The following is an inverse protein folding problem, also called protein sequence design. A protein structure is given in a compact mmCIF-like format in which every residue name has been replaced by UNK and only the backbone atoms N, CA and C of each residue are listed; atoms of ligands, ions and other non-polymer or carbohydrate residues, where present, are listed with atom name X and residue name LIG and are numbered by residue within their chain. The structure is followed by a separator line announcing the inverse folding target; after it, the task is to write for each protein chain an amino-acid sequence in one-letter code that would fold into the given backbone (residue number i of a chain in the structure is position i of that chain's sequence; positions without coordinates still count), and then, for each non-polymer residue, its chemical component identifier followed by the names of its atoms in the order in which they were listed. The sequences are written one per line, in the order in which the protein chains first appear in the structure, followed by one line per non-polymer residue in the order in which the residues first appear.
data_IF_947058482506
#
_entry.id   IF_947058482506
#
_cell.length_a   1.000
_cell.length_b   1.000
_cell.length_c   1.000
_cell.angle_alpha   90.00
_cell.angle_beta   90.00
_cell.angle_gamma   90.00
#
_symmetry.space_group_name_H-M   'P 1'
#
loop_
_entity.id
_entity.type
_entity.pdbx_description
1 polymer ?
#
# COMPACT_ATOMS: atom_id res chain seq x y z
N UNK A 1 -27.02 0.72 1.45
CA UNK A 1 -26.22 -0.04 0.65
C UNK A 1 -26.00 -1.31 0.35
N UNK A 2 -25.39 -1.83 1.35
CA UNK A 2 -25.30 -3.49 1.25
C UNK A 2 -26.80 -3.97 1.35
N UNK A 3 -27.71 -3.89 2.29
CA UNK A 3 -28.52 -4.78 2.47
C UNK A 3 -29.83 -4.20 1.77
N UNK A 4 -29.68 -2.82 1.09
CA UNK A 4 -30.36 -2.33 -0.05
C UNK A 4 -30.19 -3.19 -1.42
N UNK A 5 -28.78 -3.43 -2.04
CA UNK A 5 -28.64 -4.24 -3.38
C UNK A 5 -28.72 -5.66 -2.71
N UNK A 6 -29.07 -6.22 -1.56
CA UNK A 6 -29.77 -7.19 -1.50
C UNK A 6 -30.97 -7.86 -2.13
N UNK A 7 -31.43 -6.73 -1.52
CA UNK A 7 -33.00 -6.82 -2.25
C UNK A 7 -33.51 -6.86 -3.27
N UNK A 8 -32.50 -6.26 -4.32
CA UNK A 8 -32.00 -6.33 -5.68
C UNK A 8 -32.15 -7.55 -6.28
N UNK A 9 -31.79 -9.05 -5.84
CA UNK A 9 -31.38 -10.05 -5.77
C UNK A 9 -29.73 -10.13 -6.49
N UNK A 10 -28.90 -9.01 -6.36
CA UNK A 10 -27.77 -9.29 -6.70
C UNK A 10 -26.79 -9.68 -6.04
N UNK A 11 -26.08 -10.59 -6.13
CA UNK A 11 -25.08 -11.08 -4.97
C UNK A 11 -23.74 -10.11 -4.70
N UNK A 12 -23.62 -9.56 -3.54
CA UNK A 12 -22.36 -8.91 -3.91
C UNK A 12 -21.52 -9.76 -3.07
N UNK A 13 -20.21 -9.35 -3.70
CA UNK A 13 -18.92 -10.61 -2.85
C UNK A 13 -17.87 -9.45 -2.56
N UNK A 14 -17.40 -8.34 -2.85
CA UNK A 14 -16.21 -7.63 -2.39
C UNK A 14 -16.92 -6.03 -2.70
N UNK A 15 -16.47 -5.49 -1.31
CA UNK A 15 -16.59 -4.17 -0.82
C UNK A 15 -15.30 -3.05 -1.32
N UNK A 16 -15.19 -2.57 -2.01
CA UNK A 16 -14.38 -1.23 -1.36
C UNK A 16 -14.34 -0.28 -0.77
N UNK A 17 -14.01 0.23 0.15
CA UNK A 17 -13.96 1.25 1.23
C UNK A 17 -13.13 2.23 2.01
N UNK A 18 -13.43 3.07 2.69
CA UNK A 18 -12.08 3.34 3.72
C UNK A 18 -11.91 2.50 4.64
N UNK A 19 -11.15 2.77 5.21
CA UNK A 19 -10.58 2.09 6.23
C UNK A 19 -10.90 2.46 7.54
N UNK A 20 -11.91 2.19 7.66
CA UNK A 20 -12.97 2.14 9.35
C UNK A 20 -13.59 0.89 9.64
N UNK A 21 -12.91 0.55 10.73
CA UNK A 21 -12.74 -0.66 11.59
C UNK A 21 -14.69 -0.82 11.80
N UNK A 22 -15.34 -0.02 12.11
CA UNK A 22 -17.33 -0.04 12.44
C UNK A 22 -17.89 -0.57 11.09
N UNK A 23 -17.48 -0.16 9.53
CA UNK A 23 -17.77 -0.79 8.72
C UNK A 23 -17.32 -1.94 8.12
N UNK A 24 -16.13 -2.35 8.46
CA UNK A 24 -15.85 -3.57 8.53
C UNK A 24 -16.29 -4.74 9.36
N UNK A 25 -16.68 -4.43 10.24
CA UNK A 25 -17.53 -5.26 11.98
C UNK A 25 -18.55 -5.37 11.19
N UNK A 26 -19.62 -4.06 11.13
CA UNK A 26 -21.19 -3.90 10.41
C UNK A 26 -21.31 -5.11 9.53
N UNK A 27 -20.24 -5.09 8.46
CA UNK A 27 -20.62 -5.86 6.60
C UNK A 27 -19.96 -6.87 7.41
N UNK A 28 -19.42 -7.72 8.21
CA UNK A 28 -18.58 -8.88 8.45
C UNK A 28 -20.04 -9.63 9.50
N UNK A 29 -21.01 -8.47 10.25
CA UNK A 29 -22.03 -9.31 11.40
C UNK A 29 -22.86 -9.93 10.43
N UNK A 30 -23.07 -8.28 9.32
CA UNK A 30 -24.89 -8.89 8.56
C UNK A 30 -24.13 -9.52 7.37
N UNK A 31 -23.13 -9.61 6.83
CA UNK A 31 -22.91 -10.19 5.23
C UNK A 31 -21.16 -10.91 5.24
N UNK A 32 -21.25 -12.22 6.10
CA UNK A 32 -20.21 -12.67 6.56
C UNK A 32 -19.05 -13.26 5.13
N UNK A 33 -20.32 -13.35 4.01
CA UNK A 33 -19.59 -13.81 2.36
C UNK A 33 -18.80 -12.74 1.83
N UNK A 34 -19.09 -11.06 2.41
CA UNK A 34 -18.65 -10.25 1.64
C UNK A 34 -16.90 -9.84 2.40
N UNK A 35 -16.14 -9.73 0.96
CA UNK A 35 -15.07 -9.44 1.58
C UNK A 35 -14.80 -7.85 1.24
N UNK A 36 -14.49 -6.97 2.79
CA UNK A 36 -14.38 -5.49 2.71
C UNK A 36 -12.68 -5.58 2.20
N UNK A 37 -12.67 -4.63 0.89
CA UNK A 37 -10.99 -4.56 0.79
C UNK A 37 -11.12 -2.87 0.86
N UNK A 38 -9.35 -2.56 1.76
CA UNK A 38 -9.42 -1.37 2.03
C UNK A 38 -9.20 -0.54 0.91
N UNK A 39 -9.95 0.87 0.67
CA UNK A 39 -9.33 1.77 -0.88
C UNK A 39 -8.04 2.11 -0.50
N UNK A 40 -7.24 1.19 -1.82
CA UNK A 40 -5.54 2.11 -1.72
C UNK A 40 -5.09 2.99 -2.37
N UNK A 41 -6.35 3.55 -2.86
CA UNK A 41 -6.12 5.56 -4.18
C UNK A 41 -6.66 5.77 -2.62
N UNK A 42 -7.16 6.29 -1.59
CA UNK A 42 -7.15 6.92 -0.05
C UNK A 42 -6.03 6.70 0.84
N UNK A 43 -5.42 5.31 0.78
CA UNK A 43 -4.22 5.46 1.26
C UNK A 43 -3.23 5.58 0.87
N UNK A 44 -2.92 5.59 -0.64
CA UNK A 44 -1.98 6.10 -1.37
C UNK A 44 -2.04 7.83 -0.95
N UNK A 45 -2.81 8.14 -1.25
CA UNK A 45 -3.43 9.78 -1.16
C UNK A 45 -2.80 10.47 0.53
N UNK A 46 -3.24 9.56 1.69
CA UNK A 46 -2.76 9.87 2.85
C UNK A 46 -1.40 9.79 2.91
N UNK A 47 -0.65 8.90 2.69
CA UNK A 47 0.82 8.77 2.84
C UNK A 47 1.14 10.32 1.86
N UNK A 48 0.77 10.13 0.87
CA UNK A 48 1.40 10.91 -0.01
C UNK A 48 1.02 12.95 0.49
N UNK A 49 0.03 12.88 0.75
CA UNK A 49 -0.44 14.38 1.83
C UNK A 49 0.85 14.28 3.08
N UNK A 50 1.14 13.23 3.69
CA UNK A 50 2.16 13.35 4.87
C UNK A 50 3.66 13.56 4.38
N UNK A 51 3.80 13.21 2.99
CA UNK A 51 5.60 12.93 2.72
C UNK A 51 5.00 14.76 1.80
N UNK A 52 4.20 15.42 1.23
CA UNK A 52 4.45 16.68 1.22
C UNK A 52 4.56 17.18 2.65
N UNK A 53 3.91 17.32 3.54
CA UNK A 53 4.19 17.92 4.90
C UNK A 53 5.49 18.09 4.98
N UNK A 54 6.14 16.47 4.96
CA UNK A 54 7.88 16.66 5.23
C UNK A 54 8.33 17.22 4.51
N UNK A 55 8.08 17.75 3.30
CA UNK A 55 8.46 18.27 1.68
C UNK A 55 9.42 19.32 2.90
N UNK A 56 8.11 20.38 3.26
CA UNK A 56 8.54 21.37 4.46
C UNK A 56 9.93 22.08 4.87
N UNK A 57 9.77 20.62 5.84
CA UNK A 57 11.12 20.60 6.30
C UNK A 57 12.46 20.04 5.75
N UNK A 58 12.09 18.94 4.81
CA UNK A 58 13.01 17.90 4.64
C UNK A 58 13.56 18.04 2.96
N UNK A 59 14.88 18.99 2.91
CA UNK A 59 15.44 19.62 1.32
C UNK A 59 15.16 18.06 0.40
N UNK A 60 15.70 17.12 0.37
CA UNK A 60 15.80 16.43 -0.13
C UNK A 60 14.35 15.70 -0.77
N UNK A 61 13.16 15.84 -0.05
CA UNK A 61 11.82 15.94 -0.43
C UNK A 61 11.76 16.64 -1.60
N UNK A 62 12.34 17.83 -1.80
CA UNK A 62 11.85 18.98 -2.64
C UNK A 62 12.35 18.26 -3.94
N UNK A 63 13.48 17.47 -4.24
CA UNK A 63 13.28 16.98 -5.86
C UNK A 63 12.62 16.44 -6.32
N UNK A 64 12.49 16.68 -7.65
CA UNK A 64 11.19 15.86 -8.86
C UNK A 64 11.20 14.44 -8.59
N UNK A 65 10.09 13.82 -8.69
CA UNK A 65 9.58 12.70 -8.22
C UNK A 65 10.42 11.47 -7.28
N UNK A 66 10.93 12.51 -6.17
CA UNK A 66 11.21 11.92 -5.03
C UNK A 66 9.65 11.51 -3.99
N UNK A 67 9.17 12.42 -3.72
CA UNK A 67 7.48 11.84 -3.38
C UNK A 67 7.26 10.30 -3.93
N UNK A 68 6.71 10.97 -5.09
CA UNK A 68 6.41 9.81 -6.06
C UNK A 68 6.86 8.78 -6.03
N UNK A 69 8.17 8.50 -6.23
CA UNK A 69 8.96 7.12 -6.12
C UNK A 69 8.79 6.49 -4.37
N UNK A 70 8.89 7.27 -3.53
CA UNK A 70 8.57 6.90 -2.02
C UNK A 70 7.32 6.12 -2.11
N UNK A 71 6.23 6.83 -2.59
CA UNK A 71 4.76 6.37 -2.27
C UNK A 71 4.77 5.49 -3.07
N UNK A 72 5.55 4.78 -4.35
CA UNK A 72 5.31 3.79 -5.16
C UNK A 72 6.02 2.67 -4.19
N UNK A 73 7.29 2.98 -3.62
CA UNK A 73 7.77 2.02 -2.78
C UNK A 73 7.10 1.46 -1.66
N UNK A 74 6.29 2.00 -0.95
CA UNK A 74 5.74 1.87 -0.12
C UNK A 74 4.06 1.13 -0.44
N UNK A 75 3.27 1.64 -1.41
CA UNK A 75 2.43 1.56 -1.89
C UNK A 75 2.51 -0.17 -2.47
N UNK A 76 3.78 -0.56 -3.07
CA UNK A 76 4.00 -1.69 -3.11
C UNK A 76 4.08 -2.73 -2.21
N UNK A 77 4.79 -2.65 -1.05
CA UNK A 77 5.15 -3.05 -0.16
C UNK A 77 3.75 -3.47 0.84
N UNK A 78 2.74 -2.33 0.71
CA UNK A 78 1.53 -2.93 1.48
C UNK A 78 0.20 -3.38 0.33
N UNK A 79 0.82 -3.30 -1.06
CA UNK A 79 0.23 -4.29 -2.07
C UNK A 79 0.57 -6.16 -2.03
N UNK A 80 1.55 -6.11 -1.47
CA UNK A 80 2.55 -7.64 -0.88
C UNK A 80 1.74 -8.38 0.08
N UNK A 81 1.73 -7.32 0.89
CA UNK A 81 1.36 -7.88 2.20
C UNK A 81 -0.10 -7.62 2.60
N UNK A 82 -0.98 -7.90 1.69
CA UNK A 82 -2.57 -7.88 1.51
C UNK A 82 -2.73 -9.15 2.40
N UNK A 83 -1.68 -10.46 1.64
CA UNK A 83 -2.06 -11.65 2.53
C UNK A 83 -1.44 -11.54 4.33
N UNK A 84 -2.58 -10.92 5.32
CA UNK A 84 -2.56 -11.21 6.24
C UNK A 84 -1.13 -11.01 6.97
N UNK A 85 -0.12 -10.88 6.72
CA UNK A 85 1.47 -11.32 7.23
C UNK A 85 1.94 -9.44 7.26
N UNK A 86 1.70 -9.58 8.84
CA UNK A 86 2.22 -7.85 9.50
C UNK A 86 3.50 -7.76 9.40
N UNK A 87 4.50 -8.91 9.60
CA UNK A 87 5.73 -9.29 9.61
C UNK A 87 7.08 -9.14 8.38
N UNK A 88 5.91 -9.68 7.32
CA UNK A 88 5.94 -9.30 6.10
C UNK A 88 5.98 -7.69 5.59
N UNK A 89 5.11 -7.30 5.83
CA UNK A 89 4.99 -5.60 5.56
C UNK A 89 5.85 -5.08 6.62
N UNK A 90 6.14 -5.53 7.58
CA UNK A 90 7.00 -3.97 8.61
C UNK A 90 8.61 -4.82 7.77
N UNK A 91 9.05 -5.95 7.67
CA UNK A 91 9.99 -6.01 6.82
C UNK A 91 10.04 -5.71 5.55
N UNK A 92 9.25 -5.52 4.48
CA UNK A 92 9.27 -4.91 3.41
C UNK A 92 9.19 -2.93 3.69
N UNK A 93 8.53 -2.65 4.63
CA UNK A 93 9.24 -0.79 5.04
C UNK A 93 10.31 -0.62 5.34
N UNK A 94 10.89 -1.75 6.30
CA UNK A 94 12.51 -1.38 6.95
C UNK A 94 13.42 -1.71 5.46
N UNK A 95 12.97 -1.97 4.62
CA UNK A 95 13.94 -2.26 3.29
C UNK A 95 14.19 -1.48 2.71
N UNK A 96 12.67 -0.33 2.41
CA UNK A 96 12.72 0.99 1.96
C UNK A 96 13.65 1.83 1.78
N UNK A 97 14.40 2.02 3.48
CA UNK A 97 15.25 3.35 3.56
C UNK A 97 16.25 2.88 2.86
N UNK A 98 16.89 1.48 3.21
CA UNK A 98 18.20 1.12 2.34
C UNK A 98 18.41 1.20 0.87
N UNK A 99 17.37 0.74 0.16
CA UNK A 99 16.98 0.55 -1.04
C UNK A 99 16.64 2.29 -1.59
N UNK A 100 16.03 3.59 -0.79
CA UNK A 100 16.25 4.80 -1.52
C UNK A 100 17.31 5.00 -1.48
N UNK A 101 18.45 5.03 -0.57
CA UNK A 101 19.70 5.26 -0.28
C UNK A 101 21.17 4.43 -1.44
N UNK A 102 20.09 3.43 -2.73
CA UNK A 102 20.77 3.01 -3.23
C UNK A 102 21.83 1.57 -2.84
N UNK A 103 21.33 1.13 -1.47
CA UNK A 103 21.76 -0.55 -0.95
C UNK A 103 20.54 -1.82 -1.64
N UNK A 104 20.84 -2.03 -2.09
CA UNK A 104 19.85 -3.21 -3.09
C UNK A 104 20.57 -4.53 -2.11
N UNK A 105 21.13 -4.56 -1.39
CA UNK A 105 21.73 -5.79 -0.99
C UNK A 105 20.34 -6.87 0.01
N UNK A 106 19.76 -5.84 0.06
CA UNK A 106 18.81 -6.34 1.25
C UNK A 106 17.57 -6.91 0.29
N UNK A 107 17.47 -6.19 -1.24
CA UNK A 107 15.99 -6.52 -1.82
C UNK A 107 15.80 -7.90 -2.13
N UNK A 108 17.15 -8.15 -2.78
CA UNK A 108 17.38 -9.74 -2.92
C UNK A 108 16.77 -10.91 -2.14
N UNK A 109 17.19 -10.51 -0.75
CA UNK A 109 17.00 -11.49 0.35
C UNK A 109 15.87 -11.46 0.78
N UNK A 110 15.15 -10.00 0.56
CA UNK A 110 13.38 -10.19 1.39
C UNK A 110 12.23 -10.62 -0.29
N UNK A 111 12.77 -10.68 -1.37
CA UNK A 111 12.26 -10.39 -2.50
C UNK A 111 11.53 -9.68 -2.53
N UNK A 112 11.71 -8.03 -2.93
CA UNK A 112 11.01 -7.08 -3.21
C UNK A 112 10.53 -6.93 -4.66
N UNK A 113 9.18 -7.26 -5.04
CA UNK A 113 9.09 -7.56 -6.43
C UNK A 113 8.96 -5.94 -6.97
N UNK A 114 8.96 -4.90 -5.81
CA UNK A 114 9.26 -3.61 -6.57
C UNK A 114 10.48 -3.19 -7.01
N UNK A 115 11.52 -3.58 -6.68
CA UNK A 115 12.98 -3.21 -6.82
C UNK A 115 12.95 -3.31 -8.09
N UNK A 116 13.36 -2.28 -8.49
CA UNK A 116 13.56 -2.25 -10.44
C UNK A 116 15.38 -2.69 -10.93
N UNK A 117 16.06 -2.57 -9.63
CA UNK A 117 17.47 -2.86 -10.23
C UNK A 117 17.23 -4.53 -9.84
N UNK A 118 16.90 -4.93 -9.20
CA UNK A 118 16.74 -6.85 -9.22
C UNK A 118 16.42 -7.36 -10.36
N UNK A 119 14.99 -6.23 -11.36
CA UNK A 119 14.45 -6.93 -12.47
C UNK A 119 15.85 -6.66 -13.68
N UNK A 120 16.04 -5.54 -13.48
CA UNK A 120 16.98 -5.08 -14.80
C UNK A 120 18.62 -4.30 -14.24
N UNK A 121 19.64 -4.89 -13.61
CA UNK A 121 20.62 -3.75 -13.08
C UNK A 121 21.55 -2.91 -13.94
N UNK A 122 21.46 -3.43 -15.20
CA UNK A 122 21.78 -2.33 -16.54
C UNK A 122 21.10 -1.38 -17.01
N UNK A 123 19.54 -1.57 -16.44
CA UNK A 123 19.21 -0.15 -17.04
C UNK A 123 18.59 0.53 -15.86
N UNK A 124 19.07 0.23 -14.22
CA UNK A 124 18.89 0.83 -13.44
C UNK A 124 19.41 2.53 -13.28
N UNK A 125 18.89 3.14 -12.88
CA UNK A 125 19.97 5.08 -13.05
C UNK A 125 19.65 5.46 -11.52
#
# INVERSE_FOLDING_TARGET
MARDLEKTGIPINIIHGDNDSTTKFRLQADFPYVEKRDDTNHTKRSITSKLYKLRQKYKVLRQPNVISYIGRCIMYAIKESQEKDPEKLRMSLDLIVQHLYGDHSKCAKESATWCSYLKNPSKFR
#
